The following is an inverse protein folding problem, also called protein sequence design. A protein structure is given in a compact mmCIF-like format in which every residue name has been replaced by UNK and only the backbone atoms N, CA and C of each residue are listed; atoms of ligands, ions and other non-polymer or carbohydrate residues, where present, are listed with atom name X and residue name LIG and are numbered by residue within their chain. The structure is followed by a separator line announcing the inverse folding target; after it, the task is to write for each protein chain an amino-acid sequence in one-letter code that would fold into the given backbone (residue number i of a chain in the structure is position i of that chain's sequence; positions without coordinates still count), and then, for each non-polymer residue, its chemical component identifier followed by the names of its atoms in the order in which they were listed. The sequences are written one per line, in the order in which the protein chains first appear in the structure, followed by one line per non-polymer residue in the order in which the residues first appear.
data_IF_905818595314
#
_entry.id   IF_905818595314
#
_cell.length_a   1.000
_cell.length_b   1.000
_cell.length_c   1.000
_cell.angle_alpha   90.00
_cell.angle_beta   90.00
_cell.angle_gamma   90.00
#
_symmetry.space_group_name_H-M   'P 1'
#
loop_
_entity.id
_entity.type
_entity.pdbx_description
1 polymer ?
#
# COMPACT_ATOMS: atom_id res chain seq x y z
N UNK A 1 -20.06 -10.96 13.10
CA UNK A 1 -20.44 -9.80 14.41
C UNK A 1 -19.43 -8.71 13.97
N UNK A 2 -19.26 -7.23 13.07
CA UNK A 2 -18.86 -6.67 13.03
C UNK A 2 -17.75 -5.81 14.43
N UNK A 3 -16.55 -5.67 14.44
CA UNK A 3 -16.11 -5.45 15.44
C UNK A 3 -16.55 -3.88 15.69
N UNK A 4 -17.17 -2.64 16.44
CA UNK A 4 -17.78 -1.86 16.71
C UNK A 4 -16.64 -1.00 16.40
N UNK A 5 -16.27 -0.13 15.76
CA UNK A 5 -14.93 0.53 15.46
C UNK A 5 -14.61 2.06 15.99
N UNK A 6 -15.28 1.29 17.71
CA UNK A 6 -14.77 2.66 18.21
C UNK A 6 -13.69 2.69 19.07
N UNK A 7 -12.77 2.18 19.42
CA UNK A 7 -11.79 2.27 20.46
C UNK A 7 -10.46 2.42 19.30
N UNK A 8 -9.81 3.53 19.48
CA UNK A 8 -8.74 3.84 19.45
C UNK A 8 -8.00 2.96 20.22
N UNK A 9 -6.73 2.68 20.09
CA UNK A 9 -5.85 1.86 20.87
C UNK A 9 -4.53 2.73 20.62
N UNK A 10 -4.25 3.24 22.50
CA UNK A 10 -3.08 4.45 21.88
C UNK A 10 -1.83 3.70 21.96
N UNK A 11 -1.20 3.51 20.67
CA UNK A 11 0.33 2.85 20.75
C UNK A 11 2.00 3.52 21.02
N UNK A 12 2.00 4.60 21.58
CA UNK A 12 2.55 5.46 21.68
C UNK A 12 2.14 7.32 22.05
N UNK A 13 2.44 7.63 23.16
CA UNK A 13 2.44 8.74 23.81
C UNK A 13 3.27 9.77 24.42
N UNK A 14 3.14 10.90 23.70
CA UNK A 14 3.57 12.04 24.01
C UNK A 14 3.99 11.98 25.56
N UNK A 15 2.56 11.83 26.13
CA UNK A 15 2.62 11.87 27.73
C UNK A 15 4.04 10.80 28.14
N UNK A 16 4.32 9.84 27.75
CA UNK A 16 4.83 8.61 28.00
C UNK A 16 6.19 8.69 27.28
N UNK A 17 6.73 9.80 26.99
CA UNK A 17 7.86 10.04 26.73
C UNK A 17 8.20 10.12 25.01
N UNK A 18 7.20 9.55 24.11
CA UNK A 18 7.31 9.58 22.71
C UNK A 18 7.42 10.83 22.11
N UNK A 19 8.86 11.36 21.59
CA UNK A 19 8.76 12.08 20.53
C UNK A 19 7.46 12.94 20.07
N UNK A 20 6.88 12.26 19.46
CA UNK A 20 5.69 12.43 18.29
C UNK A 20 6.09 13.16 17.70
N UNK A 21 7.18 13.62 16.74
CA UNK A 21 7.38 14.21 15.60
C UNK A 21 7.32 13.81 14.25
N UNK A 22 5.92 13.17 14.37
CA UNK A 22 5.74 12.57 12.48
C UNK A 22 5.48 13.50 11.61
N UNK A 23 6.06 13.43 10.41
CA UNK A 23 5.66 14.12 9.35
C UNK A 23 4.67 13.37 8.73
N UNK A 24 4.37 14.66 7.33
CA UNK A 24 3.10 14.56 6.43
C UNK A 24 1.84 14.37 7.28
N UNK A 25 1.56 14.79 8.19
CA UNK A 25 0.34 15.09 8.95
C UNK A 25 -0.16 16.43 8.09
N UNK A 26 -1.58 16.64 8.20
CA UNK A 26 -2.39 17.83 7.78
C UNK A 26 -3.00 18.55 8.71
N UNK A 27 -2.89 19.47 8.74
CA UNK A 27 -3.46 20.27 9.44
C UNK A 27 -5.25 20.76 9.64
N UNK A 28 -5.77 20.01 10.29
CA UNK A 28 -7.03 20.04 10.89
C UNK A 28 -7.51 21.29 11.24
N UNK A 29 -7.21 21.87 12.31
CA UNK A 29 -7.56 23.38 12.90
C UNK A 29 -6.90 23.80 13.26
N UNK A 30 -6.51 25.46 13.60
CA UNK A 30 -6.16 26.32 14.23
C UNK A 30 -7.04 26.87 15.18
N UNK A 31 -6.12 26.47 16.75
CA UNK A 31 -6.97 26.48 18.04
C UNK A 31 -7.77 25.81 18.74
N UNK A 32 -8.12 23.77 17.99
CA UNK A 32 -8.41 23.10 18.88
C UNK A 32 -7.92 22.49 20.21
N UNK A 33 -8.41 21.59 21.17
CA UNK A 33 -7.81 21.10 22.30
C UNK A 33 -7.18 20.17 21.61
N UNK A 34 -6.00 19.17 22.66
CA UNK A 34 -5.73 18.28 22.57
C UNK A 34 -6.86 17.02 22.66
N UNK A 35 -7.88 16.73 23.54
CA UNK A 35 -8.94 15.90 23.46
C UNK A 35 -9.85 16.48 22.08
N UNK A 36 -10.05 17.42 21.06
CA UNK A 36 -10.35 17.57 19.77
C UNK A 36 -9.69 16.93 19.30
N UNK A 37 -7.99 17.00 18.48
CA UNK A 37 -7.52 15.99 18.36
C UNK A 37 -7.82 14.68 18.01
N UNK A 38 -7.60 14.24 19.12
CA UNK A 38 -7.62 12.94 19.57
C UNK A 38 -9.02 11.91 19.27
N UNK A 39 -10.34 13.13 19.37
CA UNK A 39 -11.36 12.66 19.17
C UNK A 39 -11.57 12.05 17.41
N UNK A 40 -10.83 13.36 16.71
CA UNK A 40 -11.07 13.67 14.95
C UNK A 40 -10.05 12.50 14.71
N UNK A 41 -9.07 12.33 15.45
CA UNK A 41 -8.13 11.45 14.29
C UNK A 41 -9.36 9.74 14.59
N UNK A 42 -9.51 9.74 16.14
CA UNK A 42 -10.18 8.71 16.50
C UNK A 42 -11.13 8.35 15.39
N UNK A 43 -12.07 9.11 15.00
CA UNK A 43 -13.62 8.82 13.78
C UNK A 43 -13.08 8.61 12.78
N UNK A 44 -11.81 9.57 12.20
CA UNK A 44 -11.12 9.23 10.92
C UNK A 44 -10.57 7.89 11.02
N UNK A 45 -10.78 6.49 9.80
CA UNK A 45 -9.92 5.51 10.24
C UNK A 45 -8.63 5.30 9.69
N UNK A 46 -8.34 6.36 8.75
CA UNK A 46 -7.21 6.25 8.07
C UNK A 46 -6.22 6.90 9.25
N UNK A 47 -6.13 7.80 9.99
CA UNK A 47 -5.26 8.85 10.95
C UNK A 47 -5.18 7.60 12.17
N UNK A 48 -3.88 7.35 11.51
CA UNK A 48 -2.68 6.70 12.48
C UNK A 48 -2.18 7.29 13.55
N UNK A 49 -2.18 9.01 13.63
CA UNK A 49 -1.37 9.60 14.12
C UNK A 49 -2.16 10.85 14.32
N UNK A 50 -2.39 11.91 15.62
CA UNK A 50 -2.48 12.88 15.85
C UNK A 50 -1.72 13.80 17.04
N UNK A 51 -0.93 15.01 16.72
CA UNK A 51 -0.49 16.10 17.25
C UNK A 51 -0.58 17.02 17.20
N UNK A 52 -0.88 17.93 18.41
CA UNK A 52 -1.29 19.10 19.19
C UNK A 52 -0.29 20.22 19.67
N UNK A 53 0.15 21.58 18.74
CA UNK A 53 1.21 21.62 19.37
C UNK A 53 1.21 23.04 19.30
N UNK A 54 1.84 24.60 19.20
CA UNK A 54 2.11 25.36 18.79
C UNK A 54 3.34 25.58 18.17
N UNK A 55 3.92 27.25 17.58
CA UNK A 55 5.18 27.36 17.01
C UNK A 55 6.05 27.77 17.89
N UNK A 56 7.23 26.85 18.18
CA UNK A 56 8.28 27.32 18.63
C UNK A 56 8.34 29.71 19.34
N UNK A 57 8.23 29.96 18.41
CA UNK A 57 8.39 31.28 18.39
C UNK A 57 6.89 31.69 19.35
N UNK A 58 6.16 31.34 19.24
CA UNK A 58 5.04 31.37 20.14
C UNK A 58 4.25 30.50 21.09
N UNK A 59 5.54 30.36 22.22
CA UNK A 59 5.32 29.04 22.93
C UNK A 59 4.23 29.45 24.60
N UNK A 60 4.17 30.44 24.44
CA UNK A 60 3.36 30.98 25.53
C UNK A 60 2.16 31.63 24.90
N UNK A 61 1.87 31.09 23.54
CA UNK A 61 0.36 31.08 23.15
C UNK A 61 -0.47 29.87 23.84
N UNK A 62 -1.88 30.16 24.28
CA UNK A 62 -2.56 28.77 24.24
C UNK A 62 -3.14 28.42 23.03
N UNK A 63 -2.86 29.19 22.25
CA UNK A 63 -3.74 28.43 21.06
C UNK A 63 -2.70 27.24 20.58
N UNK A 64 -3.48 26.47 20.17
CA UNK A 64 -2.60 25.02 19.56
C UNK A 64 -2.86 24.74 18.25
N UNK A 65 -2.11 23.63 17.04
CA UNK A 65 -2.68 23.75 16.19
C UNK A 65 -2.16 21.99 16.00
N UNK A 66 -3.87 21.79 15.50
CA UNK A 66 -3.97 20.36 15.44
C UNK A 66 -3.54 19.75 14.09
N UNK A 67 -2.94 18.48 14.09
CA UNK A 67 -2.32 17.71 12.95
C UNK A 67 -3.28 16.12 12.91
N UNK A 68 -3.39 15.96 12.14
CA UNK A 68 -3.81 14.27 12.08
C UNK A 68 -3.60 13.38 10.24
N UNK A 69 -3.56 12.61 10.47
CA UNK A 69 -2.71 11.93 9.36
C UNK A 69 -2.15 10.31 9.89
N UNK A 70 -1.61 9.79 8.69
CA UNK A 70 -1.02 8.57 8.81
C UNK A 70 0.66 8.77 9.62
N UNK A 71 1.10 9.85 9.77
CA UNK A 71 2.27 9.98 10.09
C UNK A 71 3.20 9.19 9.28
N UNK A 72 4.64 9.89 9.35
CA UNK A 72 5.97 9.26 8.65
C UNK A 72 6.74 10.01 9.47
N UNK A 73 7.93 9.05 10.01
CA UNK A 73 8.97 9.01 10.48
C UNK A 73 9.34 10.15 12.06
N UNK A 74 8.04 8.90 13.15
CA UNK A 74 8.34 9.93 14.20
C UNK A 74 9.07 9.91 15.28
N UNK A 75 10.51 9.37 14.58
CA UNK A 75 11.52 9.83 15.32
C UNK A 75 12.82 10.70 15.44
N UNK A 76 11.87 11.38 14.29
CA UNK A 76 13.20 12.60 13.18
C UNK A 76 12.92 13.76 14.22
N UNK A 77 14.25 14.59 14.07
CA UNK A 77 14.21 15.84 14.26
C UNK A 77 12.88 16.86 13.25
N UNK A 78 12.02 17.06 13.64
CA UNK A 78 11.02 17.97 12.50
C UNK A 78 12.09 19.37 12.44
N UNK A 79 12.10 19.74 11.44
CA UNK A 79 12.61 20.95 10.54
C UNK A 79 11.69 22.35 10.96
N UNK A 80 10.45 22.23 10.96
CA UNK A 80 9.45 23.12 11.26
C UNK A 80 9.49 23.66 12.58
N UNK A 81 8.75 24.67 12.57
CA UNK A 81 8.73 25.47 13.73
C UNK A 81 7.75 25.38 15.05
N UNK A 82 7.32 23.81 14.95
CA UNK A 82 6.28 23.20 15.47
C UNK A 82 7.13 22.67 16.83
N UNK A 83 5.97 22.63 18.15
CA UNK A 83 6.36 22.46 19.31
C UNK A 83 5.16 21.07 19.61
N UNK A 84 5.37 20.10 19.71
CA UNK A 84 4.82 19.29 19.98
C UNK A 84 4.48 18.94 21.42
N UNK A 85 2.78 19.19 21.89
CA UNK A 85 3.05 19.43 23.25
C UNK A 85 2.21 18.28 23.63
N UNK A 86 1.34 17.71 22.60
CA UNK A 86 0.95 16.35 22.87
C UNK A 86 0.72 15.46 21.84
N UNK A 87 0.51 14.60 21.48
CA UNK A 87 0.18 13.51 20.64
C UNK A 87 0.23 12.32 20.71
N UNK A 88 -0.40 11.19 19.74
CA UNK A 88 -0.22 9.72 19.94
C UNK A 88 -0.27 9.45 18.85
N UNK A 89 0.17 8.11 18.67
CA UNK A 89 -0.04 7.15 17.59
C UNK A 89 -1.05 6.17 18.04
N UNK A 90 -2.02 5.88 17.17
CA UNK A 90 -3.24 4.74 17.64
C UNK A 90 -3.27 3.92 16.44
N UNK A 91 -4.27 2.99 16.64
CA UNK A 91 -4.16 1.76 15.86
C UNK A 91 -5.80 1.87 15.94
N UNK A 92 -6.24 1.57 14.43
CA UNK A 92 -7.67 1.89 14.47
C UNK A 92 -7.91 -0.01 14.18
N UNK A 93 -8.43 -0.80 15.07
CA UNK A 93 -9.13 -1.87 14.44
C UNK A 93 -8.41 -2.74 13.75
N UNK A 94 -9.16 -3.82 12.87
CA UNK A 94 -8.63 -5.13 12.03
C UNK A 94 -7.84 -4.62 10.82
N UNK A 95 -7.19 -5.97 10.75
CA UNK A 95 -5.81 -5.91 9.20
C UNK A 95 -7.21 -5.18 8.07
N UNK A 96 -6.84 -4.66 7.40
CA UNK A 96 -7.26 -3.96 5.93
C UNK A 96 -6.44 -3.90 5.14
N UNK A 97 -5.24 -3.99 5.21
CA UNK A 97 -4.48 -4.16 4.23
C UNK A 97 -2.81 -4.67 4.73
N UNK A 98 -2.59 -5.55 3.35
CA UNK A 98 -0.82 -6.10 3.99
C UNK A 98 0.00 -5.61 2.94
N UNK A 99 1.18 -4.94 3.21
CA UNK A 99 2.45 -4.64 2.13
C UNK A 99 2.96 -5.72 2.36
N UNK A 100 3.64 -6.79 1.30
CA UNK A 100 4.67 -7.54 1.26
C UNK A 100 5.91 -6.88 1.39
N UNK A 101 6.81 -7.35 2.69
CA UNK A 101 8.06 -6.79 2.97
C UNK A 101 9.04 -7.74 1.58
N UNK A 102 10.06 -6.28 0.94
CA UNK A 102 11.12 -6.93 0.23
C UNK A 102 11.89 -7.99 0.83
N UNK A 103 11.78 -9.48 0.44
CA UNK A 103 12.93 -10.00 0.79
C UNK A 103 14.55 -9.87 0.88
N UNK A 104 14.82 -10.36 1.64
CA UNK A 104 16.65 -9.82 1.76
C UNK A 104 16.61 -8.63 2.66
N UNK A 105 15.19 -7.35 3.27
CA UNK A 105 15.33 -6.80 3.93
C UNK A 105 14.70 -6.80 5.53
N UNK A 106 15.62 -6.91 6.10
CA UNK A 106 14.84 -6.79 7.65
C UNK A 106 14.62 -5.81 8.53
N UNK A 107 13.63 -5.56 9.63
CA UNK A 107 12.89 -4.28 10.46
C UNK A 107 13.65 -4.13 11.57
N UNK A 108 13.87 -3.35 12.65
CA UNK A 108 14.53 -3.09 14.15
C UNK A 108 13.84 -2.23 14.28
N UNK A 109 13.38 -1.86 15.83
CA UNK A 109 12.54 -0.50 16.71
C UNK A 109 12.56 -0.81 17.63
N UNK A 110 12.12 0.10 18.78
CA UNK A 110 12.17 -0.10 20.03
C UNK A 110 10.55 -1.16 20.04
N UNK A 111 9.45 -0.91 19.23
CA UNK A 111 8.56 -1.78 19.39
C UNK A 111 8.56 -3.38 18.63
N UNK A 112 9.73 -3.58 18.25
CA UNK A 112 9.54 -4.84 18.10
C UNK A 112 9.82 -5.92 18.83
N UNK A 113 9.22 -6.96 18.47
CA UNK A 113 8.95 -8.13 19.73
C UNK A 113 9.24 -10.01 18.89
N UNK A 114 10.08 -10.76 19.58
CA UNK A 114 9.80 -11.97 19.02
C UNK A 114 9.08 -12.66 19.66
N UNK A 115 8.17 -13.54 18.83
CA UNK A 115 7.04 -14.19 19.00
C UNK A 115 7.45 -15.71 19.81
N UNK A 116 7.65 -16.64 20.58
CA UNK A 116 7.15 -17.88 20.57
C UNK A 116 6.25 -18.42 19.59
N UNK A 117 6.76 -18.92 18.82
CA UNK A 117 6.33 -19.66 17.69
C UNK A 117 6.52 -21.17 17.56
N UNK A 118 6.04 -22.13 17.28
CA UNK A 118 6.04 -23.72 17.47
C UNK A 118 7.46 -23.68 16.75
N UNK A 119 8.30 -24.38 16.68
CA UNK A 119 9.64 -24.87 16.31
C UNK A 119 9.61 -25.38 15.25
N UNK A 120 10.27 -25.22 14.52
CA UNK A 120 10.34 -26.21 12.86
C UNK A 120 10.12 -27.36 13.29
N UNK A 121 9.18 -27.50 12.54
CA UNK A 121 8.00 -29.37 12.42
C UNK A 121 9.57 -30.03 11.49
N UNK A 122 9.27 -31.40 12.06
CA UNK A 122 10.76 -31.80 11.97
C UNK A 122 10.72 -32.81 10.55
N UNK A 123 9.22 -32.02 9.44
CA UNK A 123 8.94 -31.67 8.23
C UNK A 123 10.40 -30.90 7.06
N UNK A 124 10.89 -29.92 7.98
CA UNK A 124 11.59 -28.96 7.71
C UNK A 124 11.23 -28.20 6.67
N UNK A 125 9.52 -27.62 7.05
CA UNK A 125 8.82 -26.56 6.09
C UNK A 125 8.27 -25.28 7.25
N UNK A 126 9.29 -24.00 6.76
CA UNK A 126 8.84 -23.23 7.38
C UNK A 126 7.61 -22.54 7.39
N UNK A 127 6.35 -22.99 6.98
CA UNK A 127 5.18 -22.28 6.62
C UNK A 127 3.91 -22.30 7.47
N UNK A 128 4.18 -23.00 8.39
CA UNK A 128 2.82 -23.23 9.68
C UNK A 128 3.42 -21.77 10.09
N UNK A 129 4.75 -21.75 10.52
CA UNK A 129 6.01 -20.70 11.47
C UNK A 129 5.58 -19.48 11.11
N UNK A 130 5.42 -19.40 9.47
CA UNK A 130 5.03 -17.94 8.65
C UNK A 130 4.05 -17.81 9.07
N UNK A 131 2.75 -18.45 9.38
CA UNK A 131 1.46 -17.91 9.44
C UNK A 131 1.13 -17.63 10.60
N UNK A 132 1.58 -18.59 11.66
CA UNK A 132 1.30 -18.31 13.03
C UNK A 132 2.36 -16.78 13.45
N UNK A 133 3.14 -17.06 12.76
CA UNK A 133 3.88 -15.29 13.07
C UNK A 133 3.29 -14.08 12.65
N UNK A 134 2.46 -14.43 11.42
CA UNK A 134 1.36 -13.44 10.95
C UNK A 134 -0.06 -13.45 12.15
N UNK A 135 -0.32 -14.09 12.97
CA UNK A 135 -1.47 -14.57 13.28
C UNK A 135 -1.39 -13.52 14.40
N UNK A 136 -0.22 -13.89 15.22
CA UNK A 136 0.22 -13.26 16.18
C UNK A 136 0.09 -11.43 15.97
N UNK A 137 1.17 -11.55 15.23
CA UNK A 137 0.91 -9.77 14.48
C UNK A 137 -0.42 -9.16 14.34
N UNK A 138 -1.30 -9.86 13.58
CA UNK A 138 -3.22 -9.65 13.78
C UNK A 138 -3.61 -9.86 14.96
N UNK A 139 -3.42 -10.50 16.00
CA UNK A 139 -3.77 -10.38 16.97
C UNK A 139 -3.20 -9.38 17.66
N UNK A 140 -2.26 -8.40 17.60
CA UNK A 140 -1.60 -7.26 18.36
C UNK A 140 -1.80 -5.99 17.46
N UNK A 141 -3.16 -5.52 18.26
CA UNK A 141 -3.51 -4.12 17.55
C UNK A 141 -2.03 -3.25 17.19
N UNK A 142 -1.25 -2.79 17.84
CA UNK A 142 -0.10 -2.25 17.73
C UNK A 142 0.71 -2.52 16.76
N UNK A 143 0.91 -4.11 16.01
CA UNK A 143 1.81 -4.61 15.72
C UNK A 143 1.38 -3.70 13.92
N UNK A 144 1.88 -3.60 13.81
CA UNK A 144 2.63 -2.98 12.12
C UNK A 144 3.03 -3.72 11.21
N UNK A 145 4.11 -4.45 11.60
CA UNK A 145 5.12 -5.41 10.78
C UNK A 145 5.11 -6.76 11.62
N UNK A 146 5.53 -7.56 11.09
CA UNK A 146 5.79 -8.75 11.20
C UNK A 146 6.67 -9.41 10.35
N UNK A 147 7.66 -10.35 10.32
CA UNK A 147 8.48 -11.16 9.51
C UNK A 147 9.18 -12.26 10.55
N UNK A 148 9.68 -13.13 9.48
CA UNK A 148 10.13 -14.29 9.87
C UNK A 148 11.26 -14.75 9.64
N UNK A 149 12.80 -14.89 10.19
CA UNK A 149 13.81 -15.52 9.74
C UNK A 149 13.30 -16.85 10.11
N UNK A 150 14.49 -17.73 9.14
CA UNK A 150 14.76 -19.33 9.53
C UNK A 150 15.61 -19.66 10.86
N UNK A 151 16.63 -18.17 11.25
CA UNK A 151 17.29 -18.40 11.86
C UNK A 151 17.05 -17.54 13.18
N UNK A 152 16.40 -16.54 13.09
CA UNK A 152 15.99 -15.57 14.25
C UNK A 152 14.50 -16.00 14.70
N UNK A 153 13.58 -16.61 13.63
CA UNK A 153 11.94 -17.42 14.68
C UNK A 153 11.54 -15.66 13.90
N UNK A 154 9.94 -15.63 14.74
CA UNK A 154 8.95 -14.43 14.25
C UNK A 154 9.60 -13.21 15.08
N UNK A 155 8.99 -12.18 14.49
CA UNK A 155 9.19 -10.68 14.72
C UNK A 155 8.23 -10.10 14.09
N UNK A 156 7.86 -9.34 15.68
CA UNK A 156 6.62 -8.52 15.28
C UNK A 156 6.75 -7.33 16.42
N UNK A 157 5.71 -6.25 15.99
CA UNK A 157 5.52 -4.93 16.36
C UNK A 157 5.88 -4.16 15.51
N UNK A 158 6.00 -2.76 15.80
CA UNK A 158 6.29 -1.58 15.26
C UNK A 158 7.84 -1.09 14.64
N UNK A 159 8.18 -0.73 13.77
CA UNK A 159 9.27 -0.59 13.55
C UNK A 159 9.28 0.62 11.94
N UNK A 160 10.20 1.82 11.52
CA UNK A 160 10.14 2.85 11.21
C UNK A 160 11.63 2.39 10.24
N UNK A 161 12.53 1.05 10.88
CA UNK A 161 13.56 1.29 10.55
C UNK A 161 13.75 -0.03 9.60
N UNK A 162 13.69 0.11 8.58
CA UNK A 162 13.96 -1.71 7.44
C UNK A 162 15.38 -1.47 6.62
N UNK A 163 15.73 -2.24 6.63
CA UNK A 163 17.09 -2.17 5.69
C UNK A 163 17.61 -3.57 5.90
N UNK A 164 18.73 -3.64 4.32
CA UNK A 164 19.37 -4.99 3.87
C UNK A 164 20.53 -5.10 4.53
N UNK A 165 20.88 -3.99 5.40
CA UNK A 165 22.24 -4.26 5.78
C UNK A 165 22.25 -5.09 7.12
N UNK A 166 20.86 -5.00 7.66
CA UNK A 166 21.33 -5.68 8.92
C UNK A 166 21.30 -7.69 8.55
N UNK A 167 22.08 -8.37 9.46
CA UNK A 167 22.32 -9.98 9.22
C UNK A 167 21.22 -10.38 8.90
N UNK A 168 20.17 -10.23 9.94
CA UNK A 168 18.94 -10.96 9.77
C UNK A 168 17.86 -11.34 8.76
N UNK A 169 18.29 -10.32 7.36
CA UNK A 169 17.64 -9.63 6.33
C UNK A 169 17.74 -11.13 5.77
N UNK A 170 19.39 -11.61 5.60
CA UNK A 170 19.79 -12.69 4.97
C UNK A 170 18.53 -13.73 4.97
N UNK A 171 18.34 -14.44 6.24
CA UNK A 171 17.69 -15.40 6.33
C UNK A 171 16.02 -14.89 6.49
N UNK A 172 15.50 -13.71 6.23
CA UNK A 172 14.53 -13.38 6.31
C UNK A 172 13.68 -14.25 5.11
N UNK A 173 12.80 -15.22 5.22
CA UNK A 173 11.72 -16.12 4.41
C UNK A 173 10.21 -15.11 3.82
N UNK A 174 10.08 -14.53 5.00
CA UNK A 174 8.40 -13.94 4.79
C UNK A 174 8.29 -12.45 6.07
N UNK A 175 7.59 -11.74 5.38
CA UNK A 175 6.81 -10.44 6.22
C UNK A 175 6.07 -9.55 5.87
N UNK A 176 5.54 -8.90 6.47
CA UNK A 176 4.84 -7.79 5.83
C UNK A 176 4.18 -6.97 6.78
N UNK A 177 4.21 -5.70 6.05
CA UNK A 177 3.88 -4.17 6.96
C UNK A 177 2.25 -4.21 6.73
N UNK A 178 1.70 -4.23 7.98
CA UNK A 178 0.05 -4.95 8.11
C UNK A 178 -0.37 -3.28 8.63
N UNK A 179 -1.31 -2.51 7.48
CA UNK A 179 -2.50 -0.90 7.91
C UNK A 179 -3.55 -1.84 8.39
N UNK A 180 -3.80 -1.48 9.24
CA UNK A 180 -5.18 -1.32 10.56
C UNK A 180 -5.95 -0.71 9.23
N UNK A 181 -7.63 -0.76 9.24
CA UNK A 181 -8.17 0.10 8.99
C UNK A 181 -9.67 0.08 10.05
N UNK A 182 -10.66 1.11 9.98
CA UNK A 182 -11.84 0.71 10.34
C UNK A 182 -13.24 1.25 9.71
N UNK A 183 -14.34 0.96 9.86
CA UNK A 183 -15.31 1.23 9.02
C UNK A 183 -16.25 0.00 7.84
N UNK A 184 -17.73 0.67 7.95
CA UNK A 184 -18.20 -0.08 7.08
C UNK A 184 -17.89 -0.30 5.67
N UNK A 185 -17.44 -1.34 5.33
CA UNK A 185 -17.33 -1.95 3.76
C UNK A 185 -15.54 -1.79 3.56
N UNK A 186 -14.80 -2.41 5.27
CA UNK A 186 -13.62 -2.50 5.42
C UNK A 186 -14.11 -4.14 5.46
N UNK A 187 -14.38 -4.57 4.54
CA UNK A 187 -14.67 -6.08 3.70
C UNK A 187 -13.08 -6.74 3.94
N UNK A 188 -12.55 -7.58 5.51
CA UNK A 188 -11.75 -8.19 5.45
C UNK A 188 -11.48 -9.09 3.62
N UNK A 189 -10.76 -8.59 3.47
CA UNK A 189 -10.46 -9.23 2.31
C UNK A 189 -10.32 -10.40 2.05
N UNK A 190 -11.00 -10.84 1.54
CA UNK A 190 -11.86 -12.52 1.62
C UNK A 190 -10.60 -13.17 0.83
N UNK A 191 -10.01 -14.32 1.54
CA UNK A 191 -8.76 -14.70 0.96
C UNK A 191 -9.34 -15.07 -0.59
N UNK A 192 -8.59 -14.35 -1.39
CA UNK A 192 -8.85 -14.82 -2.79
C UNK A 192 -9.08 -16.43 -3.11
N UNK A 193 -10.34 -16.79 -3.67
CA UNK A 193 -10.71 -18.13 -3.54
C UNK A 193 -10.59 -18.11 -4.93
N UNK A 194 -9.04 -18.74 -5.36
CA UNK A 194 -8.48 -19.09 -5.81
C UNK A 194 -8.76 -20.68 -6.74
N UNK A 195 -9.58 -21.58 -6.16
CA UNK A 195 -10.33 -22.31 -6.58
C UNK A 195 -11.63 -21.53 -7.59
N UNK A 196 -12.09 -20.52 -6.90
CA UNK A 196 -13.61 -19.95 -8.10
C UNK A 196 -12.41 -19.51 -9.05
N UNK A 197 -11.37 -18.99 -8.43
CA UNK A 197 -10.73 -17.95 -10.01
C UNK A 197 -10.10 -18.89 -10.90
N UNK A 198 -9.60 -19.86 -10.65
CA UNK A 198 -9.32 -21.04 -11.44
C UNK A 198 -10.43 -21.81 -12.19
N UNK A 199 -11.35 -22.14 -11.49
CA UNK A 199 -12.56 -22.46 -11.66
C UNK A 199 -12.80 -21.61 -12.76
N UNK A 200 -13.60 -20.44 -12.72
CA UNK A 200 -14.09 -19.63 -14.00
C UNK A 200 -13.18 -19.40 -14.80
N UNK A 201 -11.52 -19.42 -15.12
CA UNK A 201 -11.04 -19.05 -16.11
C UNK A 201 -10.26 -20.57 -16.91
N UNK A 202 -10.61 -21.71 -16.08
CA UNK A 202 -10.69 -23.37 -16.62
C UNK A 202 -12.03 -23.60 -17.35
N UNK A 203 -12.81 -22.70 -16.96
CA UNK A 203 -14.63 -23.07 -17.48
C UNK A 203 -14.30 -22.03 -19.02
N UNK A 204 -14.43 -20.88 -19.24
CA UNK A 204 -13.95 -20.09 -20.54
C UNK A 204 -12.99 -20.80 -20.65
N UNK A 205 -12.09 -21.30 -20.78
CA UNK A 205 -11.47 -22.14 -21.78
C UNK A 205 -11.47 -23.14 -22.57
N UNK A 206 -12.54 -23.64 -21.59
CA UNK A 206 -13.21 -25.14 -22.08
C UNK A 206 -14.24 -24.86 -22.86
N UNK A 207 -15.24 -23.70 -22.64
CA UNK A 207 -16.29 -23.13 -23.52
C UNK A 207 -15.68 -22.62 -24.98
N UNK A 208 -14.41 -22.19 -25.25
CA UNK A 208 -13.76 -21.29 -26.09
C UNK A 208 -12.58 -22.50 -26.93
N UNK A 209 -12.82 -23.73 -26.46
CA UNK A 209 -12.27 -25.16 -26.71
C UNK A 209 -13.48 -26.06 -27.68
N UNK A 210 -14.66 -25.43 -27.30
CA UNK A 210 -15.60 -26.34 -27.43
C UNK A 210 -16.41 -25.63 -28.82
N UNK A 211 -16.75 -24.46 -28.55
CA UNK A 211 -16.95 -23.62 -29.36
C UNK A 211 -15.86 -23.58 -31.18
N UNK A 212 -14.63 -23.67 -30.68
CA UNK A 212 -13.60 -23.77 -31.92
C UNK A 212 -13.82 -25.20 -32.25
N UNK A 213 -14.18 -26.63 -31.74
CA UNK A 213 -14.26 -27.83 -32.11
C UNK A 213 -15.91 -27.86 -32.75
N UNK A 214 -16.51 -27.32 -32.40
CA UNK A 214 -17.87 -27.18 -33.71
C UNK A 214 -17.63 -26.19 -34.83
N UNK A 215 -17.35 -25.18 -34.49
CA UNK A 215 -16.84 -24.12 -35.60
C UNK A 215 -16.12 -24.95 -36.67
N UNK A 216 -14.91 -25.89 -36.30
CA UNK A 216 -14.42 -26.79 -37.14
C UNK A 216 -14.90 -27.91 -38.29
N UNK A 217 -16.46 -28.36 -37.30
CA UNK A 217 -17.24 -29.33 -37.56
C UNK A 217 -17.92 -28.67 -38.33
N UNK A 218 -18.73 -27.82 -38.14
CA UNK A 218 -19.42 -27.09 -39.01
C UNK A 218 -18.63 -26.60 -40.19
N UNK A 219 -17.58 -26.43 -40.00
CA UNK A 219 -16.52 -26.10 -41.56
C UNK A 219 -16.03 -27.41 -42.60
N UNK A 220 -16.36 -28.00 -41.56
CA UNK A 220 -15.96 -29.66 -42.37
C UNK A 220 -17.21 -30.22 -43.10
N UNK A 221 -18.73 -29.89 -42.34
CA UNK A 221 -19.74 -30.38 -43.51
C UNK A 221 -20.44 -29.21 -44.59
N UNK A 222 -19.58 -28.28 -44.25
CA UNK A 222 -20.11 -27.31 -45.38
C UNK A 222 -19.33 -27.62 -46.57
N UNK A 223 -18.13 -28.26 -46.77
CA UNK A 223 -17.55 -28.21 -48.06
C UNK A 223 -18.00 -29.80 -49.49
N UNK A 224 -19.42 -30.32 -48.65
CA UNK A 224 -20.03 -31.91 -49.46
C UNK A 224 -20.99 -30.87 -50.29
N UNK A 225 -21.47 -29.95 -50.70
CA UNK A 225 -22.09 -29.36 -51.16
C UNK A 225 -21.84 -27.83 -52.01
N UNK A 226 -20.75 -28.32 -53.19
CA UNK A 226 -21.05 -28.02 -53.80
C UNK A 226 -20.68 -28.39 -55.78
N UNK A 227 -21.93 -28.64 -55.87
CA UNK A 227 -22.82 -29.21 -57.32
C UNK A 227 -23.88 -28.58 -57.88
N UNK A 228 -23.40 -27.76 -58.87
CA UNK A 228 -24.38 -26.97 -59.69
C UNK A 228 -25.56 -25.84 -59.71
N UNK A 229 -24.82 -24.94 -60.19
CA UNK A 229 -25.56 -23.64 -60.92
C UNK A 229 -26.99 -23.67 -61.09
N UNK A 230 -27.92 -22.44 -61.17
CA UNK A 230 -29.05 -22.09 -61.60
C UNK A 230 -29.38 -20.74 -61.33
N UNK A 231 -28.85 -19.61 -61.68
CA UNK A 231 -29.17 -18.60 -62.86
C UNK A 231 -30.86 -18.10 -62.86
N UNK A 232 -30.89 -17.27 -62.99
CA UNK A 232 -32.19 -16.29 -62.47
C UNK A 232 -33.38 -15.89 -61.43
N UNK A 233 -33.57 -15.43 -61.20
CA UNK A 233 -33.87 -13.71 -61.35
C UNK A 233 -34.28 -12.60 -60.65
N UNK A 234 -33.44 -11.70 -60.29
CA UNK A 234 -34.62 -10.49 -61.03
C UNK A 234 -35.58 -10.46 -60.48
N UNK A 235 -36.24 -9.71 -59.25
CA UNK A 235 -37.20 -8.75 -59.36
C UNK A 235 -37.10 -7.93 -58.36
N UNK A 236 -37.11 -6.75 -58.78
CA UNK A 236 -37.12 -5.27 -57.83
C UNK A 236 -38.56 -4.99 -56.92
N UNK A 237 -38.47 -4.22 -55.77
CA UNK A 237 -39.35 -3.37 -55.12
C UNK A 237 -38.92 -3.90 -53.49
N UNK A 238 -38.88 -3.34 -52.49
CA UNK A 238 -39.20 -1.49 -52.68
C UNK A 238 -38.40 -1.23 -51.43
N UNK A 239 -38.26 0.24 -50.84
CA UNK A 239 -38.55 0.56 -49.40
C UNK A 239 -38.48 0.46 -48.58
N UNK A 240 -37.51 0.56 -47.31
CA UNK A 240 -37.52 0.88 -46.25
C UNK A 240 -36.05 2.04 -45.99
N UNK A 241 -36.53 3.04 -45.88
CA UNK A 241 -35.45 4.25 -44.95
C UNK A 241 -35.16 3.58 -43.73
N UNK A 242 -33.72 3.14 -43.21
CA UNK A 242 -33.33 3.63 -42.39
C UNK A 242 -31.86 4.36 -42.47
N UNK A 243 -32.35 4.78 -41.07
CA UNK A 243 -31.23 6.48 -40.85
C UNK A 243 -29.79 5.10 -40.51
N UNK A 244 -28.93 6.04 -41.28
CA UNK A 244 -27.33 5.54 -40.85
C UNK A 244 -27.09 6.25 -39.49
N UNK A 245 -26.48 5.56 -38.54
CA UNK A 245 -25.98 6.24 -37.78
C UNK A 245 -24.78 6.80 -38.18
N UNK A 246 -24.23 8.12 -37.74
CA UNK A 246 -23.29 8.33 -37.99
C UNK A 246 -21.92 7.43 -37.97
N UNK A 247 -20.97 7.71 -38.69
CA UNK A 247 -19.62 6.47 -38.42
C UNK A 247 -18.99 7.05 -37.30
N UNK A 248 -18.76 6.17 -36.24
CA UNK A 248 -17.93 6.07 -35.62
C UNK A 248 -16.34 6.71 -36.19
N UNK A 249 -15.56 7.58 -35.50
CA UNK A 249 -14.82 7.86 -35.87
C UNK A 249 -13.56 6.90 -36.11
N UNK A 250 -13.28 6.37 -37.41
CA UNK A 250 -12.03 5.41 -37.13
C UNK A 250 -10.75 5.55 -36.58
N UNK A 251 -10.67 5.99 -35.02
CA UNK A 251 -9.23 6.43 -34.51
C UNK A 251 -7.70 5.83 -35.03
N UNK A 252 -7.84 6.55 -35.73
CA UNK A 252 -6.29 6.40 -36.54
C UNK A 252 -5.51 5.45 -35.85
N UNK A 253 -4.40 4.68 -36.19
CA UNK A 253 -3.85 3.90 -35.61
C UNK A 253 -2.39 5.40 -34.97
N UNK A 254 -2.19 5.70 -36.11
CA UNK A 254 -1.19 6.60 -36.09
C UNK A 254 -1.47 7.87 -35.20
N UNK A 255 -2.51 8.53 -34.77
CA UNK A 255 -2.57 9.05 -33.47
C UNK A 255 -2.50 9.01 -32.02
N UNK A 256 -3.24 7.18 -32.35
CA UNK A 256 -2.31 6.67 -30.79
C UNK A 256 -0.85 6.04 -30.89
N UNK A 257 -0.63 6.26 -31.71
CA UNK A 257 1.37 6.06 -31.47
C UNK A 257 1.83 7.19 -31.59
N UNK A 258 1.71 8.12 -31.50
CA UNK A 258 2.35 9.64 -31.43
C UNK A 258 1.48 10.10 -30.21
N UNK A 259 0.36 9.49 -29.13
CA UNK A 259 0.19 9.81 -28.43
C UNK A 259 0.80 8.81 -27.15
N UNK A 260 1.25 7.64 -27.36
CA UNK A 260 2.31 7.30 -26.60
C UNK A 260 3.68 7.72 -26.45
N UNK A 261 4.13 8.23 -28.10
CA UNK A 261 5.56 8.45 -28.23
C UNK A 261 5.97 9.77 -27.36
N UNK A 262 4.75 10.70 -27.37
CA UNK A 262 4.41 12.09 -26.16
C UNK A 262 4.44 11.34 -24.44
N UNK A 263 3.73 10.81 -24.31
CA UNK A 263 4.05 10.18 -22.77
C UNK A 263 4.94 9.57 -22.56
N UNK A 264 5.50 8.96 -23.65
CA UNK A 264 7.07 8.69 -23.31
C UNK A 264 7.75 9.12 -23.35
N UNK A 265 7.82 10.46 -24.09
CA UNK A 265 8.66 11.67 -23.39
C UNK A 265 8.68 12.32 -22.15
N UNK A 266 7.48 12.72 -22.47
CA UNK A 266 7.40 13.44 -21.18
C UNK A 266 7.58 12.77 -19.53
N UNK A 267 7.56 11.13 -19.75
CA UNK A 267 7.92 10.24 -18.52
C UNK A 267 9.47 10.37 -18.10
N UNK A 268 10.64 10.46 -19.58
CA UNK A 268 11.65 10.64 -19.64
C UNK A 268 12.06 12.01 -19.31
N UNK A 269 11.71 13.19 -19.16
CA UNK A 269 12.21 14.39 -19.20
C UNK A 269 11.78 14.64 -17.62
N UNK A 270 10.69 14.03 -17.02
CA UNK A 270 10.32 14.03 -15.45
C UNK A 270 11.30 13.39 -14.75
N UNK A 271 12.21 11.97 -15.61
CA UNK A 271 13.27 11.23 -14.56
C UNK A 271 14.69 12.10 -14.81
N UNK A 272 15.05 12.62 -15.96
CA UNK A 272 15.85 13.62 -15.66
C UNK A 272 15.85 14.61 -14.72
N UNK A 273 14.82 15.16 -14.73
CA UNK A 273 15.02 15.97 -13.47
C UNK A 273 14.79 16.10 -12.25
N UNK A 274 14.14 14.86 -12.05
CA UNK A 274 14.38 13.74 -10.34
C UNK A 274 15.77 13.67 -10.45
N UNK A 275 16.60 13.39 -11.53
CA UNK A 275 18.40 13.06 -11.17
C UNK A 275 18.75 14.39 -11.20
N UNK A 276 18.24 15.64 -11.84
CA UNK A 276 18.99 16.99 -11.06
C UNK A 276 19.04 17.40 -10.29
N UNK A 277 17.96 17.08 -9.26
CA UNK A 277 17.23 17.34 -8.25
C UNK A 277 17.89 16.72 -6.95
N UNK A 278 18.25 15.40 -7.17
CA UNK A 278 19.29 14.00 -6.38
C UNK A 278 20.56 15.02 -6.36
N UNK A 279 21.03 14.90 -7.79
CA UNK A 279 22.20 15.93 -7.84
C UNK A 279 22.86 17.08 -6.92
N UNK A 280 21.67 17.99 -7.08
CA UNK A 280 21.89 19.20 -6.15
C UNK A 280 21.77 18.90 -4.83
N UNK A 281 21.26 18.17 -4.27
CA UNK A 281 21.12 17.56 -2.97
C UNK A 281 22.04 17.04 -2.62
N UNK A 282 22.95 16.22 -3.43
CA UNK A 282 24.43 16.19 -2.94
C UNK A 282 25.39 17.02 -2.81
N UNK A 283 25.49 18.08 -3.44
CA UNK A 283 26.62 19.31 -3.61
C UNK A 283 25.95 20.25 -2.37
N UNK A 284 25.24 19.78 -1.46
CA UNK A 284 24.64 20.78 -0.92
C UNK A 284 24.76 20.32 0.74
N UNK A 285 25.45 18.76 0.99
CA UNK A 285 26.07 18.63 2.24
C UNK A 285 26.88 19.07 2.59
N UNK A 286 26.43 20.18 3.76
CA UNK A 286 27.71 21.03 4.42
C UNK A 286 28.55 19.70 4.89
N UNK A 287 29.68 20.66 4.99
CA UNK A 287 30.96 19.53 5.77
C UNK A 287 30.64 19.27 7.16
N UNK A 288 30.73 17.97 7.48
CA UNK A 288 30.58 17.10 8.72
C UNK A 288 31.80 17.72 9.73
N UNK A 289 31.23 18.99 10.51
CA UNK A 289 31.89 19.48 11.85
C UNK A 289 32.16 18.53 12.59
N UNK A 290 33.77 17.70 12.57
CA UNK A 290 33.86 16.52 13.09
C UNK A 290 33.89 16.88 14.69
N UNK A 291 33.97 15.48 15.61
CA UNK A 291 33.59 16.07 16.74
C UNK A 291 34.51 16.76 17.77
N UNK A 292 33.45 17.57 18.09
CA UNK A 292 34.06 18.65 19.33
C UNK A 292 34.80 17.86 20.55
N UNK A 293 36.05 17.89 20.54
CA UNK A 293 37.05 17.55 21.63
C UNK A 293 36.16 18.42 22.71
N UNK A 294 35.84 17.62 23.90
CA UNK A 294 35.64 18.27 25.04
C UNK A 294 36.87 18.08 25.92
N UNK A 295 37.84 19.45 26.27
CA UNK A 295 38.71 19.38 26.96
C UNK A 295 37.98 19.28 28.51
N UNK A 296 38.43 17.98 29.29
CA UNK A 296 38.42 18.31 30.59
C UNK A 296 39.13 19.51 31.23
N UNK A 297 38.88 20.24 32.19
CA UNK A 297 39.57 20.84 33.04
C UNK A 297 39.95 19.82 33.74
N UNK A 298 41.52 20.00 34.63
CA UNK A 298 41.91 19.61 35.41
C UNK A 298 41.54 20.01 37.28
#
# INVERSE_FOLDING_TARGET
MSVPCGRCQVIQDVANGWEGFCLGLQLLDNSSTTDFCRARCCDDPNCEVWQWGTSRENSASRVGQCYTGRGLECQSERFDNLLVLAGQRISHGTVSDTIQLEKGRWCRGTGMKQAEVAAVSAAGTYKAEVLQCRDVCYQDSACSIWEHSTQDGCWFGYSDQCSRQFPEAATMVAGERVARACGPGVQLQEPTDYVKVFGIIGFVAFLLFCCGILASLLMLCTETGKTRRLSQSQEDLDDSSREVPAGRPLVDAASMLRQQQQQQQLQHQQQLQQQQQLQQQQHFRPPIRGPFQQQRPL
#
